data_IF_113426110080
#
_entry.id   IF_113426110080
#
_cell.length_a   1.000
_cell.length_b   1.000
_cell.length_c   1.000
_cell.angle_alpha   90.00
_cell.angle_beta   90.00
_cell.angle_gamma   90.00
#
_symmetry.space_group_name_H-M   'P 1'
#
loop_
_entity.id
_entity.type
_entity.pdbx_description
1 polymer ?
#
# COMPACT_ATOMS: atom_id res chain seq x y z
N UNK A 1 42.63 -15.83 3.45
CA UNK A 1 42.00 -15.21 2.55
C UNK A 1 40.55 -14.69 3.31
N UNK A 2 40.86 -12.85 2.83
CA UNK A 2 39.27 -12.14 3.53
C UNK A 2 39.03 -11.61 2.07
N UNK A 3 37.65 -11.58 2.80
CA UNK A 3 36.96 -10.83 2.00
C UNK A 3 35.52 -10.46 2.22
N UNK A 4 35.17 -8.94 2.38
CA UNK A 4 34.00 -8.06 2.93
C UNK A 4 33.54 -8.14 4.12
N UNK A 5 33.53 -6.88 3.84
CA UNK A 5 32.72 -5.68 4.48
C UNK A 5 33.02 -4.75 4.17
N UNK A 6 32.32 -3.31 3.22
CA UNK A 6 32.80 -2.19 3.00
C UNK A 6 31.57 -1.73 2.13
N UNK A 7 30.64 -1.59 2.36
CA UNK A 7 29.54 -0.92 1.74
C UNK A 7 28.61 -0.52 2.89
N UNK A 8 28.76 0.24 3.88
CA UNK A 8 27.59 1.34 4.31
C UNK A 8 28.55 2.36 5.03
N UNK A 9 28.92 3.35 4.65
CA UNK A 9 29.55 5.03 5.10
C UNK A 9 29.28 5.70 4.08
N UNK A 10 28.18 6.63 3.59
CA UNK A 10 28.08 7.62 3.02
C UNK A 10 26.71 8.73 3.07
N UNK A 11 26.20 8.55 4.28
CA UNK A 11 25.37 9.39 4.08
C UNK A 11 24.94 10.16 5.82
N UNK A 12 25.90 10.71 6.28
CA UNK A 12 25.79 11.58 7.56
C UNK A 12 27.04 12.83 7.42
N UNK A 13 26.50 13.47 6.62
CA UNK A 13 27.16 15.33 7.33
C UNK A 13 26.17 16.14 6.11
N UNK A 14 25.95 17.22 6.51
CA UNK A 14 25.73 18.60 6.67
C UNK A 14 24.66 19.26 6.69
N UNK A 15 24.18 19.75 8.05
CA UNK A 15 23.20 20.82 7.93
C UNK A 15 23.55 21.66 9.47
N UNK A 16 24.31 22.45 9.10
CA UNK A 16 24.55 23.64 9.98
C UNK A 16 24.18 24.79 9.50
N UNK A 17 22.93 24.33 10.72
CA UNK A 17 22.09 26.36 11.15
C UNK A 17 22.45 26.98 10.46
N UNK A 18 21.32 27.76 9.25
CA UNK A 18 21.66 29.49 9.35
C UNK A 18 20.47 29.74 10.09
N UNK A 19 20.34 30.70 11.01
CA UNK A 19 19.39 31.92 11.83
C UNK A 19 19.06 32.86 10.73
N UNK A 20 17.73 32.95 10.27
CA UNK A 20 17.50 34.24 9.64
C UNK A 20 16.57 35.07 10.61
N UNK A 21 17.15 36.24 10.79
CA UNK A 21 16.13 37.06 11.38
C UNK A 21 15.61 37.70 9.88
N UNK A 22 13.59 37.36 10.10
CA UNK A 22 13.00 38.49 8.94
C UNK A 22 11.90 39.43 10.09
N UNK A 23 11.95 40.56 10.01
CA UNK A 23 10.74 41.01 10.18
C UNK A 23 10.46 41.36 9.07
N UNK A 24 9.16 41.18 8.89
CA UNK A 24 8.36 41.76 7.32
C UNK A 24 7.06 41.59 6.92
N UNK A 25 5.78 42.01 7.41
CA UNK A 25 4.60 41.26 7.20
C UNK A 25 4.17 41.43 6.08
N UNK A 26 4.78 41.03 4.55
CA UNK A 26 3.70 40.62 3.43
C UNK A 26 2.84 39.43 3.47
N UNK A 27 1.73 39.49 2.93
CA UNK A 27 0.61 38.51 2.74
C UNK A 27 1.21 37.50 1.66
N UNK A 28 1.89 36.46 2.37
CA UNK A 28 2.08 35.27 1.73
C UNK A 28 0.99 34.61 0.84
N UNK A 29 1.91 34.47 -0.35
CA UNK A 29 1.17 33.24 -1.84
C UNK A 29 1.98 32.52 -0.50
N UNK A 30 1.28 31.33 -0.37
CA UNK A 30 1.68 30.01 0.14
C UNK A 30 2.85 29.59 -0.44
N UNK A 31 4.41 29.82 -0.42
CA UNK A 31 5.06 29.07 -1.11
C UNK A 31 4.81 27.42 -0.86
N UNK A 32 4.42 26.90 -2.07
CA UNK A 32 3.95 25.76 -2.18
C UNK A 32 5.81 25.40 -1.86
N UNK A 33 6.42 24.80 -0.96
CA UNK A 33 7.19 23.90 -0.29
C UNK A 33 8.09 24.05 -1.98
N UNK A 34 9.37 23.68 -1.98
CA UNK A 34 10.44 23.24 -3.11
C UNK A 34 10.47 21.99 -3.01
N UNK A 35 9.65 21.22 -2.49
CA UNK A 35 9.26 19.51 -2.81
C UNK A 35 9.35 18.91 -4.42
N UNK A 36 8.89 19.68 -4.88
CA UNK A 36 8.68 19.15 -6.24
C UNK A 36 10.45 19.56 -7.48
N UNK A 37 11.14 19.63 -6.50
CA UNK A 37 12.39 19.78 -7.49
C UNK A 37 13.44 18.57 -7.15
N UNK A 38 13.01 18.12 -6.02
CA UNK A 38 13.35 16.60 -5.39
C UNK A 38 12.53 15.23 -6.00
N UNK A 39 12.23 15.39 -7.07
CA UNK A 39 12.14 14.79 -8.33
C UNK A 39 13.43 13.32 -7.72
N UNK A 40 13.08 13.03 -6.53
CA UNK A 40 14.36 12.13 -6.23
C UNK A 40 14.39 10.61 -6.83
N UNK A 41 15.29 10.25 -8.02
CA UNK A 41 15.47 8.82 -8.70
C UNK A 41 14.52 8.00 -8.46
N UNK A 42 14.04 7.40 -8.72
CA UNK A 42 13.20 5.85 -8.44
C UNK A 42 13.81 5.22 -7.97
N UNK A 43 13.88 4.30 -7.30
CA UNK A 43 14.82 2.88 -6.54
C UNK A 43 15.05 2.68 -7.77
N UNK A 44 16.33 1.69 -7.85
CA UNK A 44 16.68 0.94 -8.84
C UNK A 44 15.31 -0.19 -8.75
N UNK A 45 14.61 -0.59 -9.98
CA UNK A 45 14.13 -2.09 -10.11
C UNK A 45 14.49 -3.32 -9.66
N UNK A 46 13.65 -3.61 -8.88
CA UNK A 46 14.17 -5.27 -8.45
C UNK A 46 14.17 -6.07 -9.83
N UNK A 47 14.95 -6.88 -9.86
CA UNK A 47 15.28 -7.99 -10.53
C UNK A 47 14.27 -8.86 -10.78
N UNK A 48 13.96 -9.35 -11.75
CA UNK A 48 12.71 -10.19 -11.64
C UNK A 48 12.72 -11.69 -11.03
N UNK A 49 11.46 -12.33 -10.62
CA UNK A 49 11.87 -13.00 -9.77
C UNK A 49 11.50 -14.22 -10.38
N UNK A 50 12.33 -15.29 -9.83
CA UNK A 50 12.65 -16.23 -10.64
C UNK A 50 12.34 -17.87 -10.24
N UNK A 51 11.56 -17.46 -8.70
CA UNK A 51 10.71 -18.59 -7.64
C UNK A 51 8.88 -18.70 -7.92
N UNK A 52 8.51 -19.29 -8.04
CA UNK A 52 6.91 -19.72 -8.06
C UNK A 52 6.68 -20.49 -7.14
N UNK A 53 6.28 -20.56 -5.81
CA UNK A 53 5.44 -18.87 -5.38
C UNK A 53 6.68 -18.14 -5.13
N UNK A 54 6.38 -17.26 -5.67
CA UNK A 54 7.62 -15.61 -5.29
C UNK A 54 6.95 -15.48 -3.30
N UNK A 55 8.35 -15.51 -2.81
CA UNK A 55 8.35 -14.83 -1.36
C UNK A 55 7.86 -13.34 -1.71
N UNK A 56 6.96 -13.07 -0.15
CA UNK A 56 6.92 -11.66 0.19
C UNK A 56 8.05 -10.83 0.17
N UNK A 57 7.77 -9.81 0.04
CA UNK A 57 8.84 -8.85 0.86
C UNK A 57 9.71 -8.90 2.02
N UNK A 58 10.78 -9.17 2.24
CA UNK A 58 11.54 -9.78 3.23
C UNK A 58 11.63 -8.23 3.89
N UNK A 59 12.08 -8.47 5.50
CA UNK A 59 11.75 -7.76 6.58
C UNK A 59 12.58 -6.26 5.82
N UNK A 60 13.24 -6.26 5.43
CA UNK A 60 14.31 -5.02 4.92
C UNK A 60 13.82 -4.46 3.79
N UNK A 61 13.26 -4.80 3.00
CA UNK A 61 12.75 -4.51 2.23
C UNK A 61 11.36 -3.87 2.25
N UNK A 62 10.22 -4.58 3.38
CA UNK A 62 8.91 -3.49 3.51
C UNK A 62 9.42 -2.42 4.02
N UNK A 63 10.82 -2.21 4.76
CA UNK A 63 11.28 -0.86 5.22
C UNK A 63 11.26 0.07 4.29
N UNK A 64 11.79 -0.20 2.77
CA UNK A 64 12.19 0.48 1.18
C UNK A 64 10.64 0.92 1.43
N UNK A 65 9.50 -0.16 1.47
CA UNK A 65 8.14 0.71 1.23
C UNK A 65 7.52 1.96 2.18
N UNK A 66 8.40 2.04 3.39
CA UNK A 66 8.10 2.92 4.04
C UNK A 66 8.45 4.77 3.04
N UNK A 67 9.87 4.97 2.51
CA UNK A 67 9.88 5.63 1.55
C UNK A 67 9.23 5.75 0.31
N UNK A 68 8.44 4.50 -0.01
CA UNK A 68 7.75 4.54 -1.74
C UNK A 68 6.79 5.61 -1.72
N UNK A 69 6.30 6.39 -0.42
CA UNK A 69 5.13 7.16 -1.06
C UNK A 69 5.64 8.80 -0.86
N UNK A 70 6.68 8.70 -0.15
CA UNK A 70 6.93 10.01 -0.58
C UNK A 70 8.14 10.51 -1.81
N UNK A 71 8.21 9.33 -2.75
CA UNK A 71 8.71 9.35 -4.31
C UNK A 71 7.46 9.28 -5.40
N UNK A 72 6.14 8.65 -4.73
CA UNK A 72 5.51 7.58 -5.72
C UNK A 72 3.94 8.46 -5.24
N UNK A 73 2.78 8.57 -5.76
CA UNK A 73 1.56 8.41 -5.38
C UNK A 73 1.11 7.12 -5.20
N UNK A 74 1.63 5.89 -5.04
CA UNK A 74 1.64 4.64 -4.26
C UNK A 74 1.40 4.57 -2.58
N UNK A 75 0.29 3.43 -2.17
CA UNK A 75 -0.23 4.06 -0.92
C UNK A 75 -0.46 2.80 -0.42
N UNK A 76 0.27 2.15 0.50
CA UNK A 76 -0.11 0.92 1.52
C UNK A 76 -1.41 0.87 1.76
N UNK A 77 -2.32 0.13 2.07
CA UNK A 77 -3.69 0.03 2.80
C UNK A 77 -3.55 -1.23 3.34
N UNK A 78 -4.16 -1.23 4.57
CA UNK A 78 -4.54 -2.85 5.11
C UNK A 78 -5.60 -2.87 4.30
N UNK A 79 -5.63 -4.59 3.56
CA UNK A 79 -7.06 -4.61 3.19
C UNK A 79 -8.63 -4.44 3.61
N UNK A 80 -8.93 -3.63 3.84
CA UNK A 80 -10.38 -3.49 3.86
C UNK A 80 -11.51 -4.44 3.32
N UNK A 81 -11.80 -5.74 3.98
CA UNK A 81 -12.88 -6.02 3.40
C UNK A 81 -13.78 -5.40 3.60
N UNK A 82 -14.83 -5.07 2.52
CA UNK A 82 -15.96 -3.91 2.32
C UNK A 82 -17.25 -4.18 3.76
N UNK A 83 -16.51 -3.21 4.54
CA UNK A 83 -17.85 -3.49 5.63
C UNK A 83 -18.85 -3.02 4.86
N UNK A 84 -20.26 -3.48 5.40
CA UNK A 84 -21.56 -3.03 4.82
C UNK A 84 -21.74 -1.49 4.83
N UNK A 85 -21.38 -0.96 5.02
CA UNK A 85 -21.04 0.50 5.30
C UNK A 85 -20.50 0.99 3.90
N UNK A 86 -20.53 0.48 3.08
CA UNK A 86 -20.76 1.32 1.53
C UNK A 86 -21.35 2.77 1.70
N UNK A 87 -20.56 3.66 2.36
CA UNK A 87 -21.41 4.88 2.40
C UNK A 87 -22.10 5.44 0.77
N UNK A 88 -23.37 5.62 0.98
CA UNK A 88 -23.89 6.01 -0.34
C UNK A 88 -22.92 6.99 -1.40
N UNK A 89 -21.47 6.99 -1.60
CA UNK A 89 -21.50 7.65 -3.17
C UNK A 89 -21.52 6.59 -4.61
N UNK A 90 -22.51 7.14 -4.93
CA UNK A 90 -22.60 7.11 -6.24
C UNK A 90 -21.90 7.82 -7.18
N UNK A 91 -21.24 7.04 -7.36
CA UNK A 91 -20.06 7.85 -8.51
C UNK A 91 -20.91 6.89 -9.72
N UNK A 92 -21.55 7.45 -11.04
CA UNK A 92 -21.36 6.65 -11.73
C UNK A 92 -20.54 6.03 -12.65
N UNK A 93 -20.50 4.87 -12.63
CA UNK A 93 -19.13 3.68 -12.64
C UNK A 93 -19.14 3.81 -14.07
N UNK A 94 -18.65 4.02 -15.05
CA UNK A 94 -18.43 3.20 -16.98
C UNK A 94 -17.58 1.66 -16.39
N UNK A 95 -18.30 1.17 -16.22
CA UNK A 95 -17.63 -0.84 -16.36
C UNK A 95 -17.02 -1.05 -17.42
N UNK A 96 -15.97 -1.04 -17.52
CA UNK A 96 -15.39 -2.13 -18.31
C UNK A 96 -14.90 -2.79 -17.45
N UNK A 97 -15.49 -4.28 -17.53
CA UNK A 97 -15.35 -5.52 -17.08
C UNK A 97 -14.09 -6.00 -16.36
N UNK A 98 -14.32 -6.70 -15.43
CA UNK A 98 -14.72 -7.56 -15.32
C UNK A 98 -15.22 -8.53 -13.98
N UNK A 99 -16.41 -9.37 -14.09
CA UNK A 99 -17.29 -9.91 -12.91
C UNK A 99 -17.02 -10.83 -12.47
N UNK A 100 -15.33 -10.37 -11.76
CA UNK A 100 -15.47 -11.38 -10.60
C UNK A 100 -15.28 -10.83 -9.32
N UNK A 101 -16.65 -11.64 -8.25
CA UNK A 101 -16.64 -11.24 -7.06
C UNK A 101 -15.79 -11.89 -6.02
N UNK A 102 -14.33 -11.05 -6.11
CA UNK A 102 -12.89 -11.01 -5.53
C UNK A 102 -13.07 -11.15 -3.97
N UNK A 103 -13.82 -9.99 -3.64
CA UNK A 103 -14.16 -9.50 -2.53
C UNK A 103 -14.09 -10.40 -1.05
N UNK A 104 -14.55 -11.59 -1.47
CA UNK A 104 -15.04 -12.99 0.15
C UNK A 104 -13.54 -13.38 0.36
N UNK A 105 -12.94 -14.00 -0.92
CA UNK A 105 -11.69 -15.13 -1.24
C UNK A 105 -10.33 -14.88 -1.01
N UNK A 106 -9.98 -13.81 -0.85
CA UNK A 106 -8.94 -13.04 -1.37
C UNK A 106 -8.16 -12.61 -0.04
N UNK A 107 -7.19 -13.27 0.98
CA UNK A 107 -6.82 -13.24 1.93
C UNK A 107 -5.64 -11.71 2.01
N UNK A 108 -5.02 -11.76 3.43
CA UNK A 108 -4.25 -10.76 4.03
C UNK A 108 -3.38 -10.37 3.44
N UNK A 109 -3.03 -9.10 3.52
CA UNK A 109 -2.00 -8.42 2.87
C UNK A 109 -2.20 -7.02 3.12
N UNK A 110 -0.87 -6.03 2.61
CA UNK A 110 -0.62 -4.87 2.28
C UNK A 110 -1.21 -4.97 0.58
N UNK A 111 -1.96 -3.85 -0.20
CA UNK A 111 -1.93 -3.63 -0.87
C UNK A 111 -1.47 -2.33 -1.48
N UNK A 112 -0.81 -2.57 -2.65
CA UNK A 112 -0.16 -1.05 -3.49
C UNK A 112 -1.26 -0.31 -4.13
N UNK A 113 -1.77 0.79 -3.36
CA UNK A 113 -2.80 1.78 -3.77
C UNK A 113 -2.42 2.91 -4.73
N UNK A 114 -2.63 3.39 -6.11
CA UNK A 114 -2.46 4.55 -6.77
C UNK A 114 -3.65 5.42 -7.27
N UNK A 115 -3.88 6.68 -7.31
CA UNK A 115 -4.84 7.14 -8.15
C UNK A 115 -4.21 8.20 -9.49
N UNK A 116 -4.05 7.90 -10.64
CA UNK A 116 -4.00 8.75 -11.28
C UNK A 116 -4.86 9.82 -12.13
N UNK A 117 -4.80 11.21 -12.34
CA UNK A 117 -5.72 11.84 -12.62
C UNK A 117 -5.29 12.44 -13.86
N UNK A 118 -6.43 12.57 -14.61
CA UNK A 118 -6.80 13.09 -16.35
C UNK A 118 -7.50 13.73 -16.37
N UNK A 119 -7.17 14.82 -17.31
CA UNK A 119 -8.48 15.73 -17.69
C UNK A 119 -9.23 15.26 -18.59
N UNK A 120 -8.85 14.71 -19.61
CA UNK A 120 -9.93 13.90 -20.69
C UNK A 120 -9.90 12.15 -20.62
N UNK A 121 -10.97 11.76 -20.84
CA UNK A 121 -11.29 10.58 -21.05
C UNK A 121 -9.90 9.84 -21.83
N UNK A 122 -9.62 10.12 -23.16
CA UNK A 122 -8.67 9.32 -24.05
C UNK A 122 -7.30 9.28 -22.89
N UNK A 123 -7.38 10.52 -22.45
CA UNK A 123 -5.62 9.99 -21.83
C UNK A 123 -5.73 9.45 -20.73
N UNK A 124 -6.83 9.16 -19.88
CA UNK A 124 -7.14 8.04 -19.17
C UNK A 124 -7.12 6.82 -19.58
N UNK A 125 -7.29 6.80 -20.82
CA UNK A 125 -7.96 5.40 -21.46
C UNK A 125 -6.26 4.99 -22.12
N UNK A 126 -5.71 5.86 -22.51
CA UNK A 126 -3.92 5.80 -23.28
C UNK A 126 -2.96 5.04 -22.03
N UNK A 127 -3.40 5.66 -20.59
CA UNK A 127 -2.72 5.26 -19.53
C UNK A 127 -2.87 3.95 -19.06
N UNK A 128 -4.21 3.26 -19.23
CA UNK A 128 -4.86 2.29 -18.81
C UNK A 128 -4.08 1.36 -19.78
N UNK A 129 -4.32 1.65 -20.96
CA UNK A 129 -3.42 0.84 -21.99
C UNK A 129 -1.86 0.57 -22.28
N UNK A 130 -1.36 1.44 -21.16
CA UNK A 130 0.01 1.39 -21.04
C UNK A 130 0.58 0.66 -19.85
N UNK A 131 -0.62 1.07 -18.74
CA UNK A 131 -0.45 0.13 -17.67
C UNK A 131 -0.94 -1.44 -18.18
N UNK A 132 -1.45 -1.97 -18.50
CA UNK A 132 -1.74 -3.07 -19.01
C UNK A 132 -0.56 -3.69 -20.16
N UNK A 133 0.23 -2.67 -21.44
CA UNK A 133 1.32 -3.76 -21.30
C UNK A 133 2.30 -3.95 -20.52
N UNK A 134 2.58 -2.82 -19.59
CA UNK A 134 3.46 -3.35 -18.61
C UNK A 134 3.17 -4.30 -17.25
N UNK A 135 2.15 -4.66 -17.46
CA UNK A 135 1.26 -6.04 -16.86
C UNK A 135 1.70 -6.81 -17.64
N UNK A 136 1.82 -6.98 -18.97
CA UNK A 136 2.05 -8.05 -19.60
C UNK A 136 3.27 -8.70 -20.16
N UNK A 137 4.40 -7.46 -20.04
CA UNK A 137 5.75 -7.15 -19.51
C UNK A 137 6.34 -8.07 -18.54
N UNK A 138 5.92 -7.74 -17.45
CA UNK A 138 6.01 -8.47 -16.43
C UNK A 138 5.13 -9.49 -15.75
N UNK A 139 3.68 -9.44 -16.96
CA UNK A 139 3.57 -11.21 -16.09
C UNK A 139 3.00 -10.82 -15.11
N UNK A 140 2.09 -9.61 -14.39
CA UNK A 140 2.11 -8.92 -13.49
C UNK A 140 0.35 -8.72 -13.11
N UNK A 141 -0.44 -9.47 -13.55
CA UNK A 141 -1.97 -8.52 -13.46
C UNK A 141 -1.70 -7.63 -12.14
N UNK A 142 -2.60 -6.37 -12.16
CA UNK A 142 -3.12 -5.35 -10.60
C UNK A 142 -4.27 -6.12 -10.76
N UNK A 143 -4.14 -6.27 -9.12
CA UNK A 143 -5.45 -6.75 -8.49
C UNK A 143 -6.47 -5.66 -9.06
N UNK A 144 -6.34 -4.78 -9.36
CA UNK A 144 -7.35 -3.62 -9.75
C UNK A 144 -6.76 -2.75 -10.85
N UNK A 145 -7.25 -2.63 -12.30
CA UNK A 145 -6.99 -1.66 -12.75
C UNK A 145 -8.83 -0.74 -13.36
N UNK A 146 -8.73 0.48 -13.19
CA UNK A 146 -10.58 0.94 -13.22
C UNK A 146 -10.31 2.32 -13.55
N UNK A 147 -10.91 2.52 -14.73
CA UNK A 147 -11.38 4.30 -14.70
C UNK A 147 -12.88 4.47 -14.19
N UNK A 148 -12.58 5.74 -13.71
CA UNK A 148 -13.91 6.03 -13.06
C UNK A 148 -14.20 7.99 -13.06
N UNK A 149 -15.25 8.07 -13.04
CA UNK A 149 -15.14 9.56 -13.01
C UNK A 149 -15.25 10.36 -11.63
N UNK A 150 -14.89 11.34 -11.48
CA UNK A 150 -14.44 11.52 -10.24
C UNK A 150 -15.23 13.10 -10.31
N UNK A 151 -16.90 12.71 -9.64
CA UNK A 151 -17.55 13.94 -9.58
C UNK A 151 -17.49 14.29 -8.24
N UNK A 152 -16.03 15.24 -7.86
CA UNK A 152 -16.48 15.39 -6.01
C UNK A 152 -17.10 16.98 -5.52
N UNK A 153 -17.33 17.37 -6.79
CA UNK A 153 -18.25 19.31 -6.52
C UNK A 153 -18.65 19.42 -8.18
N UNK A 154 -19.80 20.18 -8.45
CA UNK A 154 -20.85 20.39 -9.59
C UNK A 154 -19.63 21.51 -10.24
N UNK A 155 -18.77 22.45 -9.19
CA UNK A 155 -18.06 23.67 -9.66
C UNK A 155 -16.73 23.26 -9.57
N UNK A 156 -16.04 21.95 -9.34
CA UNK A 156 -14.80 21.57 -9.58
C UNK A 156 -14.94 20.96 -11.27
N UNK A 157 -13.87 21.19 -12.15
CA UNK A 157 -13.40 20.27 -13.20
C UNK A 157 -13.41 19.09 -13.16
N UNK A 158 -14.11 18.77 -14.15
CA UNK A 158 -14.53 17.02 -14.28
C UNK A 158 -13.19 16.22 -14.58
N UNK A 159 -12.71 15.41 -13.48
CA UNK A 159 -11.58 14.51 -13.29
C UNK A 159 -11.54 13.26 -13.54
N UNK A 160 -11.25 12.58 -14.51
CA UNK A 160 -10.76 11.54 -14.81
C UNK A 160 -10.20 10.89 -13.92
N UNK A 161 -10.09 9.45 -13.30
CA UNK A 161 -9.12 8.92 -12.50
C UNK A 161 -9.05 7.53 -12.80
N UNK A 162 -7.73 6.86 -12.86
CA UNK A 162 -7.19 5.51 -12.76
C UNK A 162 -6.56 4.88 -11.49
N UNK A 163 -7.41 4.38 -10.87
CA UNK A 163 -7.48 3.19 -9.69
C UNK A 163 -6.61 2.13 -9.87
N UNK A 164 -5.15 2.22 -9.49
CA UNK A 164 -4.36 0.96 -9.67
C UNK A 164 -4.09 0.15 -8.67
N UNK A 165 -4.71 -1.18 -7.80
CA UNK A 165 -4.20 -1.82 -6.94
C UNK A 165 -2.97 -2.77 -7.35
N UNK A 166 -2.40 -3.44 -6.97
CA UNK A 166 -1.16 -4.73 -7.12
C UNK A 166 -0.90 -4.97 -5.90
N UNK A 167 -1.19 -6.90 -5.79
CA UNK A 167 -0.75 -7.12 -4.93
C UNK A 167 -0.36 -8.98 -5.73
N UNK A 168 0.50 -9.49 -5.16
CA UNK A 168 0.71 -11.06 -5.66
C UNK A 168 -0.32 -12.02 -5.12
N UNK A 169 -1.16 -12.76 -5.80
CA UNK A 169 -2.27 -13.53 -5.59
C UNK A 169 -1.60 -14.94 -4.71
N UNK A 170 -0.42 -15.47 -4.92
CA UNK A 170 0.03 -16.98 -4.60
C UNK A 170 1.46 -16.43 -4.28
N UNK A 171 2.14 -16.05 -2.75
CA UNK A 171 3.07 -15.71 -2.40
C UNK A 171 2.99 -16.16 -1.14
N UNK A 172 4.28 -16.98 -0.77
CA UNK A 172 4.81 -17.51 0.68
C UNK A 172 5.64 -16.60 1.56
N UNK A 173 4.71 -16.65 2.77
CA UNK A 173 5.55 -15.76 4.15
C UNK A 173 6.88 -16.27 4.30
N UNK A 174 8.12 -14.75 4.08
CA UNK A 174 9.20 -15.67 4.48
C UNK A 174 9.43 -15.80 5.63
N UNK A 175 10.71 -16.61 6.60
CA UNK A 175 10.56 -16.31 8.09
C UNK A 175 10.79 -15.12 8.57
N UNK A 176 11.51 -14.22 7.93
CA UNK A 176 12.09 -12.91 8.42
C UNK A 176 10.46 -12.00 8.59
N UNK A 177 9.52 -12.13 8.28
CA UNK A 177 7.98 -11.90 8.52
C UNK A 177 7.26 -12.26 8.93
N UNK A 178 7.20 -13.67 9.56
CA UNK A 178 6.96 -14.66 10.41
C UNK A 178 7.57 -13.83 11.94
N UNK A 179 8.81 -13.69 12.08
CA UNK A 179 9.55 -13.14 13.28
C UNK A 179 8.54 -11.88 13.58
N UNK A 180 7.98 -11.21 12.77
CA UNK A 180 7.22 -9.72 12.99
C UNK A 180 6.30 -10.15 13.92
N UNK A 181 5.45 -11.12 13.71
CA UNK A 181 4.30 -11.58 14.76
C UNK A 181 4.07 -10.64 15.97
N UNK A 182 3.45 -10.12 16.47
CA UNK A 182 3.42 -9.92 17.97
C UNK A 182 3.08 -10.45 18.56
N UNK A 183 3.65 -10.70 19.65
CA UNK A 183 4.27 -11.57 20.85
C UNK A 183 3.18 -11.69 21.73
N UNK A 184 2.19 -10.75 21.80
CA UNK A 184 0.83 -10.74 22.77
C UNK A 184 0.08 -11.65 21.96
N UNK A 185 -0.08 -12.05 20.82
CA UNK A 185 -1.36 -13.26 20.16
C UNK A 185 -0.47 -14.14 20.95
N UNK A 186 -1.64 -14.79 21.68
CA UNK A 186 -1.10 -16.04 22.73
C UNK A 186 -0.88 -17.37 21.94
N UNK A 187 -1.11 -17.33 20.84
CA UNK A 187 -0.75 -18.29 19.59
C UNK A 187 0.97 -18.45 20.52
N UNK A 188 1.24 -19.65 20.68
CA UNK A 188 2.54 -19.68 20.86
C UNK A 188 3.32 -19.75 19.85
N UNK A 189 4.82 -19.66 19.79
CA UNK A 189 6.26 -19.98 19.02
C UNK A 189 5.64 -21.23 18.26
N UNK A 190 5.14 -22.21 18.22
CA UNK A 190 4.67 -23.27 17.51
C UNK A 190 3.89 -23.10 16.76
N UNK A 191 3.53 -22.46 16.33
CA UNK A 191 2.32 -22.10 14.89
C UNK A 191 3.30 -21.96 14.16
N UNK A 192 3.80 -23.19 13.35
CA UNK A 192 4.59 -23.10 11.87
C UNK A 192 3.45 -22.59 11.41
N UNK A 193 3.47 -21.79 10.46
CA UNK A 193 2.77 -21.64 9.09
C UNK A 193 3.56 -22.71 8.05
N UNK A 194 3.26 -23.83 7.80
CA UNK A 194 3.98 -24.32 6.90
C UNK A 194 4.66 -23.56 5.54
N UNK A 195 5.81 -24.32 5.27
CA UNK A 195 6.49 -23.22 4.38
C UNK A 195 5.39 -23.12 3.04
N UNK A 196 4.52 -24.21 3.17
CA UNK A 196 3.35 -23.78 1.78
C UNK A 196 2.09 -22.90 2.12
N UNK A 197 2.42 -22.54 3.18
CA UNK A 197 1.31 -21.74 3.13
C UNK A 197 1.40 -20.49 1.81
N UNK A 198 0.52 -20.47 0.99
CA UNK A 198 0.75 -19.65 0.08
C UNK A 198 -0.48 -18.53 0.34
N UNK A 199 -0.17 -17.20 0.25
CA UNK A 199 -1.04 -16.05 0.49
C UNK A 199 -1.26 -14.78 -0.29
N UNK A 200 -2.59 -14.07 -0.43
CA UNK A 200 -1.71 -13.09 -1.55
C UNK A 200 -0.98 -12.04 -0.51
N UNK A 201 0.31 -11.63 -1.11
CA UNK A 201 1.22 -10.48 -0.37
C UNK A 201 2.00 -9.89 -1.31
N UNK A 202 2.10 -8.49 -0.79
CA UNK A 202 3.20 -8.00 -1.33
C UNK A 202 5.03 -8.24 -1.76
N UNK A 203 5.30 -8.63 -3.02
CA UNK A 203 6.12 -9.12 -3.58
C UNK A 203 7.71 -7.89 -3.85
N UNK A 204 8.26 -8.54 -4.13
CA UNK A 204 9.69 -7.82 -5.48
C UNK A 204 8.85 -7.17 -6.88
N UNK A 205 8.09 -8.39 -7.22
CA UNK A 205 7.14 -8.39 -8.45
C UNK A 205 5.86 -7.21 -8.47
N UNK A 206 5.38 -7.15 -7.85
CA UNK A 206 4.64 -5.42 -6.92
C UNK A 206 4.97 -4.18 -7.00
N UNK A 207 6.21 -4.42 -6.33
CA UNK A 207 7.22 -3.57 -6.53
C UNK A 207 7.60 -2.56 -7.80
N UNK A 208 8.52 -3.39 -8.61
CA UNK A 208 8.85 -3.42 -9.88
C UNK A 208 7.53 -3.09 -10.61
N UNK A 209 6.57 -3.16 -10.48
CA UNK A 209 5.30 -2.98 -11.71
C UNK A 209 5.24 -1.91 -11.10
N UNK A 210 5.00 -1.32 -9.77
CA UNK A 210 4.16 -0.12 -9.48
C UNK A 210 5.36 1.18 -9.59
N UNK A 211 6.99 0.69 -9.76
CA UNK A 211 7.81 1.65 -10.48
C UNK A 211 8.03 1.91 -11.64
N UNK A 212 7.66 0.76 -12.48
CA UNK A 212 7.43 1.18 -13.88
C UNK A 212 6.48 1.69 -14.46
N UNK A 213 5.28 1.45 -13.76
CA UNK A 213 3.86 2.18 -14.07
C UNK A 213 4.35 3.62 -13.40
N UNK A 214 5.18 4.15 -12.65
CA UNK A 214 4.72 5.64 -12.23
C UNK A 214 6.70 6.37 -12.79
N UNK A 215 7.50 5.51 -13.45
CA UNK A 215 8.40 5.49 -14.30
C UNK A 215 7.84 5.91 -16.04
N UNK A 216 6.98 5.14 -16.24
CA UNK A 216 6.22 5.04 -17.93
C UNK A 216 5.27 6.82 -17.43
N UNK A 217 4.67 6.34 -16.01
CA UNK A 217 3.43 7.92 -16.30
C UNK A 217 4.23 9.46 -16.26
N UNK A 218 5.57 9.12 -15.66
CA UNK A 218 6.28 10.84 -15.82
C UNK A 218 6.86 10.96 -17.32
N UNK A 219 7.34 10.04 -17.72
CA UNK A 219 8.12 9.93 -19.08
C UNK A 219 6.68 10.18 -19.96
N UNK A 220 5.92 9.94 -20.52
CA UNK A 220 4.31 10.21 -21.24
C UNK A 220 3.74 11.16 -20.46
N UNK A 221 3.56 11.61 -19.39
CA UNK A 221 2.06 12.61 -19.18
C UNK A 221 2.59 13.25 -18.18
N UNK A 222 4.14 13.73 -17.75
CA UNK A 222 5.09 14.43 -17.43
C UNK A 222 6.45 15.09 -17.87
N UNK A 223 5.56 15.28 -19.22
CA UNK A 223 7.61 15.50 -20.47
C UNK A 223 8.74 16.58 -19.83
N UNK A 224 9.25 16.88 -19.09
CA UNK A 224 10.33 17.77 -19.09
C UNK A 224 10.23 19.15 -19.35
N UNK A 225 9.21 19.80 -19.65
CA UNK A 225 8.93 21.22 -20.54
C UNK A 225 7.24 21.16 -20.05
N UNK A 226 6.44 22.62 -19.76
CA UNK A 226 7.47 23.79 -19.27
C UNK A 226 6.75 24.61 -18.73
N UNK A 227 7.28 25.71 -17.70
CA UNK A 227 6.05 26.76 -16.71
C UNK A 227 5.28 26.31 -16.03
N UNK A 228 5.26 26.60 -14.58
CA UNK A 228 4.72 26.04 -13.32
C UNK A 228 2.62 26.61 -13.88
N UNK A 229 2.62 27.19 -14.65
CA UNK A 229 0.99 27.88 -15.12
C UNK A 229 0.49 26.39 -15.94
N UNK A 230 1.37 25.76 -16.63
CA UNK A 230 1.20 24.44 -17.93
C UNK A 230 1.20 23.17 -17.10
N UNK A 231 0.84 23.20 -15.72
CA UNK A 231 0.38 21.75 -14.79
C UNK A 231 -0.35 21.00 -15.90
N UNK A 232 -0.33 20.27 -16.57
CA UNK A 232 -0.72 19.81 -17.78
C UNK A 232 -2.04 19.09 -17.43
N UNK A 233 -2.62 18.58 -18.37
CA UNK A 233 -3.82 17.45 -18.75
C UNK A 233 -3.64 16.10 -17.32
N UNK A 234 -2.72 16.31 -17.01
CA UNK A 234 -2.64 15.08 -16.05
C UNK A 234 -2.17 15.20 -14.85
N UNK A 235 -2.72 14.76 -13.82
CA UNK A 235 -2.50 15.13 -12.38
C UNK A 235 -1.93 13.81 -11.43
N UNK A 236 -1.08 14.24 -10.93
CA UNK A 236 -0.37 12.99 -9.65
C UNK A 236 -0.98 13.74 -8.47
N UNK A 237 -1.94 13.24 -7.80
CA UNK A 237 -2.76 13.62 -6.41
C UNK A 237 -1.93 12.87 -5.65
N UNK A 238 -0.61 12.69 -5.23
CA UNK A 238 -0.02 12.47 -4.20
C UNK A 238 -0.35 12.98 -3.40
N UNK A 239 -1.48 12.23 -2.18
CA UNK A 239 -1.64 13.02 -0.70
C UNK A 239 -0.14 13.18 -0.22
N UNK A 240 -0.19 14.33 0.12
CA UNK A 240 0.71 14.68 0.74
C UNK A 240 0.79 13.63 2.52
N UNK A 241 1.88 12.70 2.23
CA UNK A 241 2.07 11.93 3.33
C UNK A 241 2.98 13.00 4.75
N UNK A 242 2.65 12.41 6.00
CA UNK A 242 3.42 12.65 6.91
C UNK A 242 4.76 11.48 7.22
N UNK A 243 5.90 11.87 7.65
CA UNK A 243 6.44 11.04 7.84
C UNK A 243 5.81 9.31 8.19
N UNK A 244 6.01 8.09 8.26
CA UNK A 244 5.77 6.70 8.56
C UNK A 244 6.44 6.69 10.04
N UNK A 245 5.81 7.20 11.16
CA UNK A 245 5.80 6.58 12.49
C UNK A 245 6.42 5.38 12.67
N UNK A 246 7.06 5.02 14.01
CA UNK A 246 7.73 3.58 14.26
C UNK A 246 6.24 2.97 14.20
N UNK A 247 5.49 3.13 15.17
CA UNK A 247 4.20 3.07 15.31
C UNK A 247 3.27 2.56 14.18
N UNK A 248 2.80 3.39 13.05
CA UNK A 248 2.49 2.56 11.93
C UNK A 248 3.13 1.77 11.28
N UNK A 249 4.48 1.72 11.34
CA UNK A 249 5.28 0.59 11.03
C UNK A 249 4.75 -0.93 11.75
N UNK A 250 4.96 -0.97 13.12
CA UNK A 250 4.10 -1.41 13.82
C UNK A 250 2.52 -2.51 13.45
N UNK A 251 1.85 -1.34 13.34
CA UNK A 251 0.36 -1.58 13.18
C UNK A 251 0.66 -1.86 11.42
N UNK A 252 1.06 -1.76 10.26
CA UNK A 252 1.35 -2.02 9.42
C UNK A 252 1.61 -3.40 9.33
N UNK A 253 3.01 -3.96 10.03
CA UNK A 253 3.15 -5.07 9.95
C UNK A 253 2.00 -6.01 11.14
N UNK A 254 1.27 -5.56 12.13
CA UNK A 254 0.07 -5.77 12.92
C UNK A 254 -0.97 -6.60 11.87
N UNK A 255 -1.32 -5.56 10.69
CA UNK A 255 -2.09 -5.48 9.71
C UNK A 255 -2.24 -6.41 8.92
N UNK A 256 -1.17 -7.07 8.42
CA UNK A 256 -0.88 -8.20 7.86
C UNK A 256 -1.17 -9.49 8.63
N UNK A 257 -1.00 -9.78 9.74
CA UNK A 257 -1.73 -10.63 10.74
C UNK A 257 -2.95 -10.58 11.21
N UNK A 258 -3.29 -9.22 11.63
CA UNK A 258 -5.22 -9.54 12.34
C UNK A 258 -6.01 -9.70 10.86
N UNK A 259 -6.08 -9.78 10.01
CA UNK A 259 -7.06 -9.98 8.97
C UNK A 259 -7.30 -11.45 8.77
N UNK A 260 -7.83 -12.60 8.43
CA UNK A 260 -7.83 -13.78 7.36
C UNK A 260 -6.85 -14.53 8.59
N UNK A 261 -6.18 -14.25 9.53
CA UNK A 261 -5.66 -15.13 10.01
C UNK A 261 -7.19 -15.43 11.42
N UNK A 262 -6.90 -16.30 12.00
CA UNK A 262 -7.65 -16.93 13.42
C UNK A 262 -6.78 -15.86 14.43
N UNK A 263 -7.29 -15.08 15.32
CA UNK A 263 -7.05 -13.90 16.09
C UNK A 263 -6.81 -14.60 17.22
N UNK A 264 -7.30 -16.17 17.68
CA UNK A 264 -7.06 -17.17 18.42
C UNK A 264 -5.62 -17.62 18.32
N UNK A 265 -5.65 -18.55 17.27
CA UNK A 265 -4.11 -19.40 17.18
C UNK A 265 -3.14 -19.00 15.73
N UNK A 266 -4.25 -18.07 15.33
CA UNK A 266 -2.95 -17.30 14.41
C UNK A 266 -2.84 -18.06 13.25
N UNK A 267 -4.01 -19.19 12.93
CA UNK A 267 -3.94 -20.06 11.65
C UNK A 267 -4.52 -19.65 10.47
N UNK A 268 -5.00 -20.02 9.24
CA UNK A 268 -5.80 -19.32 8.31
C UNK A 268 -7.22 -20.40 8.65
N UNK A 269 -8.03 -19.94 9.39
CA UNK A 269 -9.09 -20.42 9.56
C UNK A 269 -10.22 -19.34 10.19
N UNK A 270 -11.65 -19.73 10.14
CA UNK A 270 -12.22 -18.55 11.09
C UNK A 270 -12.06 -18.82 12.84
N UNK A 271 -12.70 -17.31 13.13
CA UNK A 271 -12.48 -17.85 14.44
C UNK A 271 -12.95 -19.06 14.59
N UNK A 272 -14.27 -18.92 14.38
CA UNK A 272 -15.42 -19.76 15.02
C UNK A 272 -15.10 -21.37 14.69
N UNK A 273 -13.80 -21.39 13.85
CA UNK A 273 -13.47 -22.84 13.53
C UNK A 273 -12.17 -23.17 14.24
N UNK A 274 -11.66 -22.54 14.97
CA UNK A 274 -10.71 -21.93 16.06
C UNK A 274 -10.38 -24.08 17.18
N UNK A 275 -9.73 -24.83 17.00
CA UNK A 275 -9.90 -25.89 17.51
C UNK A 275 -9.35 -25.30 19.24
N UNK A 276 -8.31 -24.43 19.29
CA UNK A 276 -7.59 -23.63 20.42
C UNK A 276 -8.82 -22.43 20.97
N UNK A 277 -9.63 -22.19 20.64
CA UNK A 277 -10.73 -20.76 20.97
C UNK A 277 -10.94 -20.67 22.50
N UNK A 278 -11.14 -21.85 23.01
CA UNK A 278 -11.65 -21.91 24.70
C UNK A 278 -10.44 -21.52 25.11
N UNK A 279 -9.23 -22.52 24.95
CA UNK A 279 -8.05 -22.17 25.51
C UNK A 279 -7.22 -20.77 25.28
N UNK A 280 -7.84 -19.76 24.82
CA UNK A 280 -7.14 -19.01 24.31
C UNK A 280 -8.29 -17.40 24.19
N UNK A 281 -9.22 -17.06 25.32
CA UNK A 281 -10.04 -16.26 25.30
C UNK A 281 -8.92 -14.72 24.97
N UNK A 282 -9.84 -13.81 24.42
CA UNK A 282 -9.42 -12.56 24.09
C UNK A 282 -8.65 -11.57 25.09
N UNK A 283 -7.64 -10.93 25.00
CA UNK A 283 -6.36 -11.33 26.23
C UNK A 283 -6.96 -9.57 26.13
N UNK A 284 -7.91 -8.93 25.38
CA UNK A 284 -7.70 -7.31 25.16
C UNK A 284 -8.71 -7.02 26.27
N UNK A 285 -7.73 -5.65 27.03
CA UNK A 285 -8.20 -5.30 28.49
C UNK A 285 -9.45 -3.91 28.43
N UNK A 286 -9.18 -4.36 27.01
CA UNK A 286 -10.00 -2.93 26.31
C UNK A 286 -11.44 -3.23 26.91
N UNK A 287 -11.80 -4.69 26.61
CA UNK A 287 -13.01 -5.23 26.03
C UNK A 287 -13.50 -5.38 25.09
N UNK A 288 -14.48 -5.74 24.45
CA UNK A 288 -15.31 -6.03 23.06
C UNK A 288 -15.83 -4.70 22.70
N UNK A 289 -15.72 -4.61 21.54
CA UNK A 289 -15.66 -3.04 20.92
C UNK A 289 -16.87 -2.62 20.71
N UNK A 290 -18.04 -4.01 20.48
CA UNK A 290 -19.22 -3.43 20.78
C UNK A 290 -20.05 -3.13 22.22
N UNK A 291 -19.68 -4.10 22.81
CA UNK A 291 -20.13 -3.67 24.15
C UNK A 291 -19.48 -3.36 25.55
N UNK A 292 -18.00 -3.17 24.99
CA UNK A 292 -17.30 -3.02 26.23
C UNK A 292 -16.24 -3.94 27.18
N UNK A 293 -17.54 -5.15 26.84
CA UNK A 293 -17.08 -6.29 28.34
C UNK A 293 -15.69 -7.21 27.65
N UNK A 294 -15.23 -7.71 28.65
CA UNK A 294 -14.03 -8.06 28.66
C UNK A 294 -14.95 -10.07 28.15
N UNK A 295 -13.79 -10.43 27.89
CA UNK A 295 -13.90 -12.53 28.53
C UNK A 295 -14.96 -13.33 27.22
N UNK A 296 -15.01 -12.32 25.86
CA UNK A 296 -15.37 -13.09 24.53
C UNK A 296 -15.15 -12.28 23.39
N UNK A 297 -15.20 -12.76 21.94
CA UNK A 297 -14.67 -12.09 20.84
C UNK A 297 -15.58 -11.13 20.45
N UNK A 298 -15.15 -10.23 19.52
CA UNK A 298 -16.09 -9.11 19.24
C UNK A 298 -17.07 -10.06 18.49
N UNK A 299 -16.44 -11.50 17.77
CA UNK A 299 -17.65 -11.86 16.67
C UNK A 299 -18.79 -12.53 17.45
N UNK A 300 -18.73 -12.96 18.65
CA UNK A 300 -19.49 -13.56 19.72
C UNK A 300 -20.47 -12.73 20.51
N UNK A 301 -20.36 -11.54 20.48
CA UNK A 301 -20.52 -10.69 21.17
C UNK A 301 -22.56 -10.56 20.61
N UNK A 302 -23.05 -10.80 21.42
CA UNK A 302 -24.82 -10.57 21.57
C UNK A 302 -25.68 -9.35 21.88
N UNK A 303 -25.02 -8.02 21.78
CA UNK A 303 -25.37 -7.18 21.47
C UNK A 303 -25.68 -6.39 20.83
#
# INVERSE_FOLDING_TARGET
MLFRSSVLRTLQTTLKSQRFKSTGVTRGVAQIPQYFEQITALPPLPPFPQTNPTPWLEREELEMLYSLPYLTPWTFRPRLLPSNAQTGIQANFIHVSSDVNYDKTLGNGLVLTATYKFRTQPAAAHFMDEVQRISEEEQHDPLFLRLYLRNNNPKVDVHYAVLIRSITREAFIPQSILDMRPRHLTAKRRIYFPETLIIPGLTKRDIRFVLLVDKMFRDIFFPNSSTSDDLSESGIQSSVRHPITAEDRINLVQSVFRRGFCPCCGSNHELQQCPERNDHPPQDRKGCYRCGKTGHWDVDCSL
#
